data_IF_772751720400
#
_entry.id   IF_772751720400
#
_cell.length_a   1.000
_cell.length_b   1.000
_cell.length_c   1.000
_cell.angle_alpha   90.00
_cell.angle_beta   90.00
_cell.angle_gamma   90.00
#
_symmetry.space_group_name_H-M   'P 1'
#
loop_
_entity.id
_entity.type
_entity.pdbx_description
1 polymer ?
#
# COMPACT_ATOMS: atom_id res chain seq x y z
N UNK A 1 13.25 -10.32 -2.37
CA UNK A 1 12.35 -9.52 -2.75
C UNK A 1 12.49 -7.59 -2.83
N UNK A 2 12.36 -8.02 -0.83
CA UNK A 2 13.06 -6.68 -0.39
C UNK A 2 14.45 -6.97 0.11
N UNK A 3 15.28 -5.81 0.02
CA UNK A 3 16.79 -6.07 0.94
C UNK A 3 16.22 -4.71 1.47
N UNK A 4 16.90 -4.32 2.81
CA UNK A 4 17.18 -3.20 3.69
C UNK A 4 18.47 -3.50 4.48
N UNK A 5 19.80 -2.81 4.15
CA UNK A 5 21.10 -2.77 4.56
C UNK A 5 21.01 -1.32 5.52
N UNK A 6 21.47 -1.17 6.34
CA UNK A 6 21.54 -0.37 7.70
C UNK A 6 21.06 1.07 7.20
N UNK A 7 19.81 0.66 7.09
CA UNK A 7 18.68 1.85 6.19
C UNK A 7 18.74 2.71 7.67
N UNK A 8 19.39 4.16 7.57
CA UNK A 8 18.91 5.27 8.75
C UNK A 8 18.10 6.53 8.07
N UNK A 9 16.98 6.88 8.43
CA UNK A 9 16.38 8.15 8.26
C UNK A 9 16.00 8.88 9.54
N UNK A 10 16.28 10.11 9.06
CA UNK A 10 15.34 11.45 10.07
C UNK A 10 14.34 12.26 9.38
N UNK A 11 13.52 13.12 10.37
CA UNK A 11 12.74 13.78 10.16
C UNK A 11 12.86 14.98 11.06
N UNK A 12 12.69 16.09 10.80
CA UNK A 12 13.27 17.25 11.17
C UNK A 12 14.59 17.49 11.87
N UNK A 13 15.46 16.64 11.31
CA UNK A 13 16.67 16.54 11.68
C UNK A 13 17.26 15.47 12.92
N UNK A 14 15.83 14.67 13.82
CA UNK A 14 15.76 14.03 14.27
C UNK A 14 16.05 12.47 13.48
N UNK A 15 16.98 11.65 14.08
CA UNK A 15 16.95 10.03 13.77
C UNK A 15 16.40 9.58 14.11
N UNK A 16 15.81 8.71 13.87
CA UNK A 16 14.50 7.32 13.99
C UNK A 16 14.94 6.28 13.26
N UNK A 17 15.11 6.21 12.24
CA UNK A 17 15.68 4.83 12.01
C UNK A 17 17.53 4.65 12.36
N UNK A 18 17.83 3.81 12.61
CA UNK A 18 18.97 3.60 13.40
C UNK A 18 19.77 2.37 12.98
N UNK A 19 20.08 2.13 11.44
CA UNK A 19 20.63 0.99 10.95
C UNK A 19 19.81 -0.40 10.78
N UNK A 20 18.70 0.12 10.34
CA UNK A 20 17.93 -1.18 9.68
C UNK A 20 18.42 -2.23 8.81
N UNK A 21 18.26 -3.16 9.07
CA UNK A 21 18.74 -4.35 8.28
C UNK A 21 16.94 -5.52 8.35
N UNK A 22 16.54 -5.37 6.87
CA UNK A 22 15.47 -6.40 6.78
C UNK A 22 15.55 -6.62 5.34
N UNK A 23 15.56 -8.22 5.42
CA UNK A 23 15.14 -9.03 4.39
C UNK A 23 13.41 -9.49 4.34
N UNK A 24 13.22 -9.26 3.28
CA UNK A 24 11.69 -10.09 2.71
C UNK A 24 11.91 -10.88 1.61
N UNK A 25 11.43 -11.94 1.28
CA UNK A 25 11.81 -12.91 0.44
C UNK A 25 10.25 -12.97 -0.45
N UNK A 26 9.95 -14.00 -1.35
CA UNK A 26 8.51 -13.94 -1.74
C UNK A 26 7.89 -14.84 -1.34
N UNK A 27 6.58 -14.41 -0.97
CA UNK A 27 5.89 -15.60 -0.09
C UNK A 27 5.67 -15.26 1.16
N UNK A 28 6.79 -14.36 1.75
CA UNK A 28 7.06 -14.60 3.25
C UNK A 28 5.95 -13.93 3.83
N UNK A 29 5.55 -13.47 5.07
CA UNK A 29 4.58 -12.74 5.72
C UNK A 29 6.06 -11.89 7.36
N UNK A 30 6.31 -11.22 7.14
CA UNK A 30 6.81 -10.41 8.17
C UNK A 30 6.42 -9.55 9.12
N UNK A 31 6.10 -10.07 10.36
CA UNK A 31 6.33 -8.85 10.92
C UNK A 31 6.66 -8.09 12.28
N UNK A 32 6.34 -6.93 12.13
CA UNK A 32 7.52 -5.82 12.63
C UNK A 32 6.77 -5.62 13.84
N UNK A 33 7.63 -6.26 15.24
CA UNK A 33 7.25 -5.71 16.27
C UNK A 33 7.93 -4.56 17.08
N UNK A 34 7.56 -3.59 17.94
CA UNK A 34 7.84 -2.65 19.29
C UNK A 34 7.10 -2.10 19.50
N UNK A 35 7.76 -1.13 20.45
CA UNK A 35 7.19 0.25 20.95
C UNK A 35 6.97 0.78 20.26
N UNK A 36 6.42 1.86 20.96
CA UNK A 36 5.11 3.53 20.26
C UNK A 36 6.32 4.18 19.89
N UNK A 37 6.62 4.54 18.89
CA UNK A 37 7.78 5.15 18.89
C UNK A 37 9.19 4.53 18.51
N UNK A 38 9.13 3.40 18.04
CA UNK A 38 10.18 2.93 17.78
C UNK A 38 10.59 2.91 16.49
N UNK A 39 9.49 3.32 15.28
CA UNK A 39 10.20 3.89 14.09
C UNK A 39 9.65 2.89 12.79
N UNK A 40 8.30 2.13 13.32
CA UNK A 40 7.68 1.04 12.65
C UNK A 40 6.83 1.59 11.51
N UNK A 41 6.11 2.64 11.93
CA UNK A 41 5.50 3.90 10.68
C UNK A 41 6.14 4.71 9.77
N UNK A 42 7.53 4.64 10.52
CA UNK A 42 8.89 5.51 10.06
C UNK A 42 9.33 4.55 8.80
N UNK A 43 9.77 3.48 9.19
CA UNK A 43 10.37 2.58 8.25
C UNK A 43 9.58 2.25 6.86
N UNK A 44 8.05 1.67 6.93
CA UNK A 44 7.27 1.95 5.92
C UNK A 44 6.75 3.20 5.17
N UNK A 45 7.06 4.55 5.82
CA UNK A 45 7.00 5.68 5.00
C UNK A 45 7.92 5.47 4.06
N UNK A 46 9.64 5.52 4.71
CA UNK A 46 10.73 5.59 3.88
C UNK A 46 10.61 4.83 2.97
N UNK A 47 10.19 3.09 3.01
CA UNK A 47 10.13 2.50 1.91
C UNK A 47 9.01 2.94 0.45
N UNK A 48 7.97 3.51 1.73
CA UNK A 48 7.10 3.73 0.26
C UNK A 48 7.50 5.62 -0.50
N UNK A 49 8.45 5.89 0.10
CA UNK A 49 8.80 7.38 0.08
C UNK A 49 8.13 8.53 -0.07
N UNK A 50 7.75 8.27 1.14
CA UNK A 50 7.52 10.12 2.00
C UNK A 50 8.69 10.99 2.20
N UNK A 51 8.60 11.64 1.05
CA UNK A 51 9.65 12.64 1.25
C UNK A 51 9.66 13.64 2.32
N UNK A 52 8.48 13.65 3.33
CA UNK A 52 9.13 14.34 4.92
C UNK A 52 10.21 13.30 5.98
N UNK A 53 10.86 12.14 5.17
CA UNK A 53 11.99 11.64 5.78
C UNK A 53 12.90 12.16 4.98
N UNK A 54 14.19 11.90 5.50
CA UNK A 54 15.72 11.76 4.47
C UNK A 54 16.25 10.91 5.09
N UNK A 55 16.68 10.20 4.10
CA UNK A 55 17.52 8.65 4.51
C UNK A 55 18.75 9.27 4.57
N UNK A 56 19.60 9.32 5.43
CA UNK A 56 21.15 9.73 5.94
C UNK A 56 22.13 8.59 5.58
N UNK A 57 22.18 7.34 5.80
CA UNK A 57 22.87 5.98 5.48
C UNK A 57 22.33 4.97 5.12
N UNK A 58 23.16 3.99 4.43
CA UNK A 58 22.56 2.52 4.24
C UNK A 58 21.67 2.77 2.35
N UNK A 59 20.73 1.34 2.35
CA UNK A 59 20.14 1.12 1.20
C UNK A 59 18.94 0.42 1.10
N UNK A 60 17.81 0.64 0.38
CA UNK A 60 17.22 -0.09 0.54
C UNK A 60 16.95 -0.83 -1.29
N UNK A 61 16.65 -1.99 -1.46
CA UNK A 61 16.35 -3.02 -2.87
C UNK A 61 15.40 -3.47 -2.75
N UNK A 62 14.55 -3.23 -3.78
CA UNK A 62 13.22 -3.93 -3.86
C UNK A 62 13.11 -4.73 -5.47
N UNK A 63 13.03 -5.89 -5.72
CA UNK A 63 12.93 -6.33 -7.08
C UNK A 63 14.15 -6.31 -7.93
N UNK A 64 15.37 -5.95 -7.51
CA UNK A 64 16.50 -5.99 -7.89
C UNK A 64 17.04 -4.21 -8.30
N UNK A 65 16.08 -3.09 -7.68
CA UNK A 65 16.25 -1.79 -8.12
C UNK A 65 16.08 -1.34 -6.63
N UNK A 66 17.06 -0.26 -7.10
CA UNK A 66 17.27 0.95 -5.96
C UNK A 66 16.45 1.45 -5.73
N UNK A 67 15.72 1.49 -4.67
CA UNK A 67 14.46 1.82 -3.94
C UNK A 67 14.26 3.26 -3.61
N UNK A 68 15.68 3.88 -3.15
CA UNK A 68 15.67 5.25 -2.52
C UNK A 68 15.97 5.99 -3.50
N UNK A 69 16.10 5.60 -4.68
CA UNK A 69 16.50 6.47 -5.85
C UNK A 69 14.77 6.49 -6.72
N UNK A 70 14.18 5.96 -6.61
CA UNK A 70 12.57 5.71 -7.56
C UNK A 70 11.96 7.03 -6.67
N UNK A 71 11.37 7.30 -7.95
CA UNK A 71 9.96 8.27 -7.31
C UNK A 71 8.88 7.60 -6.84
N UNK A 72 8.47 8.23 -6.28
CA UNK A 72 7.21 7.65 -5.39
C UNK A 72 5.88 6.82 -6.12
N UNK A 73 5.57 7.35 -7.43
CA UNK A 73 4.52 6.90 -8.30
C UNK A 73 5.22 5.66 -9.16
N UNK A 74 6.89 5.76 -8.91
CA UNK A 74 7.50 4.37 -9.79
C UNK A 74 7.34 2.95 -8.69
N UNK A 75 7.51 3.62 -7.54
CA UNK A 75 7.40 2.39 -6.22
C UNK A 75 6.09 1.72 -6.65
N UNK A 76 4.81 2.23 -6.77
CA UNK A 76 3.67 2.15 -6.33
C UNK A 76 3.74 1.39 -8.19
N UNK A 77 3.74 1.84 -8.98
CA UNK A 77 3.72 1.00 -10.39
C UNK A 77 4.72 -0.31 -10.06
N UNK A 78 5.87 0.24 -9.74
CA UNK A 78 6.94 -1.45 -9.42
C UNK A 78 5.87 -2.72 -8.94
N UNK A 79 5.12 -2.60 -8.07
CA UNK A 79 4.01 -3.13 -7.11
C UNK A 79 3.83 -2.94 -5.48
N UNK A 80 5.07 -1.51 -4.94
CA UNK A 80 4.83 -1.79 -3.68
C UNK A 80 3.42 -0.99 -3.38
N UNK A 81 2.81 -1.61 -2.46
CA UNK A 81 1.58 -0.94 -2.15
C UNK A 81 2.02 -0.62 -0.37
N UNK A 82 1.41 0.21 0.14
CA UNK A 82 0.85 0.90 1.48
C UNK A 82 -0.38 0.94 1.90
N UNK A 83 -0.57 0.18 3.33
CA UNK A 83 -2.12 0.72 3.40
C UNK A 83 -1.46 1.51 4.95
N UNK A 84 -2.22 2.31 4.68
CA UNK A 84 -2.45 3.51 5.49
C UNK A 84 -2.88 3.24 7.21
N UNK A 85 -2.44 3.45 8.41
CA UNK A 85 -3.04 3.54 9.64
C UNK A 85 -4.50 4.70 9.52
N UNK A 86 -4.42 5.77 9.10
CA UNK A 86 -5.80 6.39 8.69
C UNK A 86 -5.23 6.82 6.86
N UNK A 87 -6.77 5.99 6.14
CA UNK A 87 -7.20 5.99 4.80
C UNK A 87 -7.40 7.51 4.50
N UNK A 88 -6.18 8.27 3.09
CA UNK A 88 -6.84 9.40 3.17
C UNK A 88 -8.14 9.43 2.26
N UNK A 89 -8.65 10.82 2.21
CA UNK A 89 -9.77 10.91 1.46
C UNK A 89 -9.66 11.76 0.08
N UNK A 90 -9.78 11.63 -0.92
CA UNK A 90 -9.64 12.04 -2.35
C UNK A 90 -11.49 12.70 -2.76
N UNK A 91 -11.95 14.13 -2.39
CA UNK A 91 -12.67 14.41 -2.42
C UNK A 91 -13.21 14.46 -4.15
N UNK A 92 -14.32 14.17 -4.65
CA UNK A 92 -14.48 14.59 -5.83
C UNK A 92 -14.33 13.66 -7.20
N UNK A 93 -12.99 12.37 -6.41
CA UNK A 93 -12.43 11.48 -7.71
C UNK A 93 -13.51 9.79 -7.21
N UNK A 94 -13.83 9.40 -7.99
CA UNK A 94 -14.61 8.06 -7.54
C UNK A 94 -14.14 7.12 -7.56
N UNK A 95 -13.93 5.98 -6.59
CA UNK A 95 -13.44 5.10 -6.35
C UNK A 95 -13.14 4.26 -7.75
N UNK A 96 -13.64 4.14 -8.26
CA UNK A 96 -13.40 3.19 -9.51
C UNK A 96 -12.96 4.43 -10.85
N UNK A 97 -13.01 5.70 -10.86
CA UNK A 97 -11.82 5.94 -11.60
C UNK A 97 -10.77 6.48 -11.39
N UNK A 98 -10.38 6.27 -9.74
CA UNK A 98 -9.05 5.76 -8.89
C UNK A 98 -8.37 4.95 -9.42
N UNK A 99 -9.55 3.41 -9.50
CA UNK A 99 -8.58 2.10 -9.42
C UNK A 99 -8.46 1.71 -10.79
N UNK A 100 -9.75 2.31 -11.69
CA UNK A 100 -9.18 2.42 -13.17
C UNK A 100 -8.13 3.05 -13.62
N UNK A 101 -7.73 3.93 -13.28
CA UNK A 101 -6.48 4.77 -13.65
C UNK A 101 -5.37 3.91 -13.10
N UNK A 102 -5.12 3.57 -11.46
CA UNK A 102 -4.12 3.19 -10.80
C UNK A 102 -3.75 1.81 -11.70
N UNK A 103 -4.58 0.63 -11.74
CA UNK A 103 -4.53 -0.49 -12.70
C UNK A 103 -3.79 -0.20 -14.18
N UNK A 104 -4.33 1.02 -14.44
CA UNK A 104 -3.82 0.57 -15.89
C UNK A 104 -2.55 1.26 -15.82
N UNK A 105 -2.24 1.90 -15.11
CA UNK A 105 -0.76 2.57 -14.79
C UNK A 105 -0.12 1.67 -14.49
N UNK A 106 0.07 0.39 -13.60
CA UNK A 106 0.89 -0.05 -13.49
C UNK A 106 0.97 -1.05 -14.53
N UNK A 107 -0.57 -1.59 -15.17
CA UNK A 107 -0.05 -2.45 -16.71
C UNK A 107 1.07 -1.50 -17.79
N UNK A 108 0.57 -0.35 -18.05
CA UNK A 108 1.34 0.51 -19.05
C UNK A 108 2.92 0.21 -17.89
N UNK A 109 3.02 0.26 -17.23
CA UNK A 109 4.34 0.48 -16.61
C UNK A 109 5.33 -0.95 -16.90
N UNK A 110 4.12 -2.28 -16.80
CA UNK A 110 4.68 -3.35 -16.66
C UNK A 110 4.80 -3.86 -18.70
N UNK A 111 4.46 -2.85 -19.40
CA UNK A 111 4.32 -2.77 -20.69
C UNK A 111 2.89 -3.86 -21.47
N UNK A 112 2.11 -3.89 -20.69
CA UNK A 112 0.89 -4.40 -21.03
C UNK A 112 -0.44 -3.31 -21.35
N UNK A 113 -0.98 -4.15 -22.12
CA UNK A 113 -2.39 -3.30 -22.68
C UNK A 113 -3.38 -2.85 -21.57
N UNK A 114 -3.52 -1.55 -21.64
CA UNK A 114 -4.49 -1.05 -20.34
C UNK A 114 -6.26 -1.94 -20.51
N UNK A 115 -6.86 -2.14 -19.30
CA UNK A 115 -7.83 -3.03 -19.12
C UNK A 115 -8.86 -2.07 -19.57
N UNK A 116 -9.51 -2.73 -21.05
CA UNK A 116 -10.77 -2.11 -21.46
C UNK A 116 -12.02 -1.56 -20.33
N UNK A 117 -13.59 -1.28 -20.76
CA UNK A 117 -14.10 -0.83 -19.63
C UNK A 117 -14.65 -1.79 -19.57
N UNK A 118 -15.03 -2.66 -19.78
CA UNK A 118 -15.96 -4.38 -19.39
C UNK A 118 -14.61 -5.36 -18.82
N UNK A 119 -13.77 -5.73 -18.91
CA UNK A 119 -12.62 -6.32 -18.36
C UNK A 119 -12.41 -5.50 -16.67
N UNK A 120 -12.22 -3.96 -16.84
CA UNK A 120 -12.23 -3.61 -14.98
C UNK A 120 -13.29 -3.83 -15.12
N UNK A 121 -14.65 -3.50 -15.29
CA UNK A 121 -15.67 -3.65 -14.54
C UNK A 121 -16.13 -5.37 -13.76
N UNK A 122 -15.33 -5.73 -14.46
CA UNK A 122 -15.31 -8.05 -14.67
C UNK A 122 -14.53 -7.85 -12.82
N UNK A 123 -13.40 -7.08 -13.25
CA UNK A 123 -12.45 -7.04 -12.27
C UNK A 123 -12.85 -6.67 -10.74
N UNK A 124 -13.36 -5.49 -11.15
CA UNK A 124 -13.83 -4.56 -10.01
C UNK A 124 -15.11 -5.56 -9.25
N UNK A 125 -16.31 -6.19 -10.12
CA UNK A 125 -17.11 -6.98 -9.35
C UNK A 125 -16.09 -7.92 -8.85
N UNK A 126 -15.22 -9.05 -9.69
CA UNK A 126 -15.20 -9.80 -8.59
C UNK A 126 -13.61 -9.81 -7.43
N UNK A 127 -13.35 -8.54 -7.69
CA UNK A 127 -12.56 -8.25 -6.28
C UNK A 127 -13.32 -7.45 -5.13
N UNK A 128 -14.43 -6.81 -5.36
CA UNK A 128 -15.32 -6.20 -4.28
C UNK A 128 -15.93 -7.29 -3.93
N UNK A 129 -16.31 -8.60 -4.62
CA UNK A 129 -16.64 -9.83 -4.02
C UNK A 129 -16.11 -9.93 -2.99
N UNK A 130 -14.42 -10.80 -3.32
CA UNK A 130 -13.74 -10.85 -1.88
C UNK A 130 -13.70 -10.24 -0.42
N UNK A 131 -13.45 -8.98 -0.61
CA UNK A 131 -13.59 -7.89 0.39
C UNK A 131 -15.21 -7.69 0.65
N UNK A 132 -16.27 -8.26 0.03
CA UNK A 132 -17.69 -7.86 0.89
C UNK A 132 -17.82 -6.66 1.10
N UNK A 133 -16.92 -5.46 -0.42
CA UNK A 133 -17.55 -4.23 -0.48
C UNK A 133 -19.25 -3.86 -1.11
N UNK A 134 -19.58 -2.56 -0.64
CA UNK A 134 -20.73 -2.86 -1.44
C UNK A 134 -20.68 -1.91 -2.63
N UNK A 135 -21.20 -2.28 -3.96
CA UNK A 135 -20.92 -1.63 -4.96
C UNK A 135 -21.42 -0.06 -4.74
N UNK A 136 -22.34 0.40 -3.71
CA UNK A 136 -22.71 1.79 -3.46
C UNK A 136 -21.51 2.27 -3.42
N UNK A 137 -20.45 2.07 -2.49
CA UNK A 137 -19.33 2.56 -2.02
C UNK A 137 -18.17 2.71 -3.19
N UNK A 138 -18.19 1.82 -4.62
CA UNK A 138 -17.29 2.42 -5.65
C UNK A 138 -17.65 3.19 -5.90
N UNK A 139 -18.72 3.56 -6.29
CA UNK A 139 -19.16 5.05 -7.01
C UNK A 139 -19.30 6.34 -6.36
N UNK A 140 -18.78 6.41 -5.18
CA UNK A 140 -18.44 7.13 -4.33
C UNK A 140 -17.02 7.88 -4.61
N UNK A 141 -16.95 9.24 -4.03
CA UNK A 141 -15.15 9.35 -4.15
C UNK A 141 -14.84 8.83 -2.94
N UNK A 142 -13.51 8.67 -2.99
CA UNK A 142 -12.07 7.83 -2.51
C UNK A 142 -12.08 8.35 -0.89
N UNK A 143 -12.80 7.42 0.12
CA UNK A 143 -13.02 7.23 1.56
C UNK A 143 -14.31 8.55 1.89
N UNK A 144 -14.43 9.43 1.25
CA UNK A 144 -15.54 10.37 1.65
C UNK A 144 -16.57 9.94 1.98
N UNK A 145 -16.95 10.16 3.08
CA UNK A 145 -17.72 9.83 4.43
C UNK A 145 -18.33 8.48 4.46
N UNK A 146 -17.07 7.62 4.60
CA UNK A 146 -16.96 6.11 4.96
C UNK A 146 -16.83 6.31 6.51
N UNK A 147 -17.03 5.15 6.91
CA UNK A 147 -17.23 5.01 8.47
C UNK A 147 -15.45 3.98 8.26
N UNK A 148 -14.81 4.07 9.80
CA UNK A 148 -13.60 3.60 10.14
C UNK A 148 -13.88 1.84 9.30
N UNK A 149 -14.67 1.31 9.71
CA UNK A 149 -14.78 -0.48 8.76
C UNK A 149 -15.01 0.01 7.17
N UNK A 150 -15.60 0.84 6.38
CA UNK A 150 -15.66 0.66 5.44
C UNK A 150 -14.61 1.53 4.86
N UNK A 151 -13.47 2.51 5.42
CA UNK A 151 -12.28 3.02 4.81
C UNK A 151 -11.39 1.61 4.81
N UNK A 152 -11.31 0.94 5.94
CA UNK A 152 -10.37 -0.44 5.94
C UNK A 152 -10.97 -1.64 4.70
N UNK A 153 -12.14 -1.72 5.04
CA UNK A 153 -12.46 -2.93 4.00
C UNK A 153 -12.24 -1.84 1.84
N UNK A 154 -12.48 -1.12 1.79
CA UNK A 154 -11.99 -0.20 0.71
C UNK A 154 -10.25 -0.59 0.69
N UNK A 155 -9.94 -0.13 1.97
CA UNK A 155 -8.23 0.01 1.74
C UNK A 155 -7.52 -1.92 1.15
N UNK A 156 -8.28 -2.49 1.54
CA UNK A 156 -8.35 -4.08 1.09
C UNK A 156 -8.42 -4.21 -0.10
N UNK A 157 -9.60 -3.42 -0.38
CA UNK A 157 -10.35 -4.00 -1.85
C UNK A 157 -9.40 -3.14 -2.30
N UNK A 158 -8.62 -2.31 -2.57
CA UNK A 158 -7.53 -1.31 -3.16
C UNK A 158 -6.48 -2.34 -3.29
N UNK A 159 -5.82 -3.23 -2.52
CA UNK A 159 -4.75 -3.92 -2.17
C UNK A 159 -4.95 -5.41 -3.49
N UNK A 160 -6.42 -5.77 -3.29
CA UNK A 160 -6.84 -6.83 -3.70
C UNK A 160 -6.93 -6.49 -5.28
N UNK A 161 -7.62 -4.95 -5.93
CA UNK A 161 -7.65 -4.89 -7.17
C UNK A 161 -6.17 -4.08 -7.66
N UNK A 162 -4.97 -4.00 -6.98
CA UNK A 162 -3.88 -3.44 -7.20
C UNK A 162 -2.77 -4.78 -7.62
N UNK A 163 -2.96 -5.88 -6.83
CA UNK A 163 -2.40 -7.03 -7.11
C UNK A 163 -0.29 -7.06 -6.32
N UNK A 164 -0.13 -6.36 -5.62
CA UNK A 164 0.94 -5.47 -5.46
C UNK A 164 2.32 -6.79 -5.10
N UNK A 165 2.66 -6.76 -5.51
CA UNK A 165 4.55 -7.48 -5.34
C UNK A 165 4.69 -7.83 -4.01
N UNK A 166 4.52 -6.46 -2.70
CA UNK A 166 4.64 -5.86 -1.83
C UNK A 166 3.79 -5.29 -0.88
N UNK A 167 2.96 -5.81 -0.10
CA UNK A 167 2.52 -5.27 0.37
C UNK A 167 3.24 -5.08 2.27
N UNK A 168 2.80 -3.37 2.56
CA UNK A 168 3.53 -2.71 3.74
C UNK A 168 2.41 -2.42 4.78
N UNK A 169 1.64 -2.98 5.36
CA UNK A 169 0.51 -2.84 6.31
C UNK A 169 0.99 -1.96 7.51
N UNK A 170 0.44 -1.17 7.84
CA UNK A 170 0.42 -0.18 9.02
C UNK A 170 -0.39 -0.55 10.05
N UNK A 171 -0.51 -1.06 11.17
CA UNK A 171 -1.59 -1.12 11.73
C UNK A 171 -3.45 -0.79 11.27
N UNK A 172 -3.27 -2.16 10.30
CA UNK A 172 -4.05 -2.21 9.34
C UNK A 172 -5.47 -2.78 9.79
N UNK A 173 -4.76 -3.37 11.06
CA UNK A 173 -5.97 -4.68 12.16
C UNK A 173 -6.71 -3.27 13.32
N UNK A 174 -6.27 -2.05 13.58
CA UNK A 174 -6.44 -1.58 14.10
C UNK A 174 -7.99 -1.29 13.75
N UNK A 175 -9.19 -1.63 14.77
CA UNK A 175 -10.12 -1.28 14.28
C UNK A 175 -11.37 -2.02 13.07
N UNK A 176 -10.54 -2.69 13.00
CA UNK A 176 -11.39 -4.10 12.26
C UNK A 176 -12.55 -4.95 13.08
N UNK A 177 -13.07 -5.25 13.16
CA UNK A 177 -13.89 -6.65 13.92
C UNK A 177 -13.47 -8.09 12.71
N UNK A 178 -13.68 -8.92 13.66
CA UNK A 178 -13.34 -10.39 13.52
C UNK A 178 -13.31 -11.04 12.23
N UNK A 179 -14.74 -10.15 11.20
CA UNK A 179 -14.76 -11.10 10.14
C UNK A 179 -14.04 -10.26 8.90
N UNK A 180 -13.64 -9.36 8.91
CA UNK A 180 -13.16 -8.31 8.31
C UNK A 180 -11.38 -8.63 8.54
N UNK A 181 -10.58 -8.79 9.82
CA UNK A 181 -9.71 -9.63 9.58
C UNK A 181 -9.27 -10.84 8.65
N UNK A 182 -10.16 -11.87 9.08
CA UNK A 182 -10.62 -13.16 8.34
C UNK A 182 -10.43 -12.83 6.68
N UNK A 183 -11.16 -11.75 6.23
CA UNK A 183 -10.75 -11.18 4.83
C UNK A 183 -9.21 -10.91 4.40
N UNK A 184 -8.83 -10.22 5.36
CA UNK A 184 -7.43 -9.96 4.94
C UNK A 184 -6.16 -11.15 5.06
N UNK A 185 -6.46 -11.80 5.88
CA UNK A 185 -5.91 -13.21 6.23
C UNK A 185 -5.89 -14.12 5.23
N UNK A 186 -7.07 -13.83 4.15
CA UNK A 186 -7.21 -15.41 3.69
C UNK A 186 -7.17 -14.40 2.19
N UNK A 187 -6.63 -13.52 2.22
CA UNK A 187 -6.49 -12.60 0.56
C UNK A 187 -5.17 -12.26 -0.05
#
# INVERSE_FOLDING_TARGET
MLKVKNLHASVDGKEILRGIDLEVRAGEVHAIMGPNGSGKSTLASVLAGNEKFTVTEGSAEFLGRDLLSMPIEDRARLGLFLGFQYPVEIPGVTMANFMKLAVNEQRKFRGEEPLSAAEFLKLMREKSAVVELSSKLTSRAVNEGFSGGEKKKNEIFQMAMLDPKLAILDETDSGLDIDALRIVATG
#
